data_IF_552955030949
#
_entry.id   IF_552955030949
#
_cell.length_a   1.000
_cell.length_b   1.000
_cell.length_c   1.000
_cell.angle_alpha   90.00
_cell.angle_beta   90.00
_cell.angle_gamma   90.00
#
_symmetry.space_group_name_H-M   'P 1'
#
loop_
_entity.id
_entity.type
_entity.pdbx_description
1 polymer ?
#
# COMPACT_ATOMS: atom_id res chain seq x y z
N UNK A 1 2.61 -15.64 -9.12
CA UNK A 1 1.24 -15.54 -8.39
C UNK A 1 1.52 -15.33 -6.61
N UNK A 2 1.29 -15.09 -5.62
CA UNK A 2 1.58 -14.46 -4.73
C UNK A 2 2.04 -15.73 -3.74
N UNK A 3 3.24 -15.82 -2.95
CA UNK A 3 3.81 -16.81 -1.92
C UNK A 3 3.00 -16.35 -1.04
N UNK A 4 2.13 -17.56 -0.08
CA UNK A 4 1.03 -16.64 0.87
C UNK A 4 1.55 -16.97 2.13
N UNK A 5 2.83 -18.12 1.90
CA UNK A 5 3.40 -18.52 3.26
C UNK A 5 4.27 -17.33 3.91
N UNK A 6 4.74 -16.27 3.27
CA UNK A 6 5.36 -15.13 3.39
C UNK A 6 4.47 -13.66 3.33
N UNK A 7 3.04 -13.86 3.28
CA UNK A 7 2.47 -12.97 3.71
C UNK A 7 2.29 -12.87 5.52
N UNK A 8 2.40 -11.70 6.04
CA UNK A 8 2.34 -11.48 7.66
C UNK A 8 1.38 -10.76 8.09
N UNK A 9 0.35 -9.60 6.92
CA UNK A 9 -0.60 -8.91 7.25
C UNK A 9 -0.90 -8.20 6.01
N UNK A 10 -2.30 -7.71 6.04
CA UNK A 10 -2.33 -7.10 4.79
C UNK A 10 -3.49 -6.19 5.27
N UNK A 11 -2.80 -5.00 4.94
CA UNK A 11 -3.71 -3.54 5.63
C UNK A 11 -5.38 -2.85 4.24
N UNK A 12 -6.25 -3.15 4.70
CA UNK A 12 -7.32 -2.40 3.62
C UNK A 12 -7.13 -0.72 3.90
N UNK A 13 -6.85 -0.34 2.94
CA UNK A 13 -7.43 1.37 3.55
C UNK A 13 -9.17 1.34 2.70
N UNK A 14 -10.07 1.90 3.45
CA UNK A 14 -11.24 2.63 2.83
C UNK A 14 -11.42 3.50 2.45
N UNK A 15 -12.27 3.62 1.28
CA UNK A 15 -12.42 5.12 0.61
C UNK A 15 -13.36 5.90 1.49
N UNK A 16 -13.39 7.28 1.54
CA UNK A 16 -14.52 7.93 2.34
C UNK A 16 -15.86 7.81 2.38
N UNK A 17 -16.47 6.72 1.20
CA UNK A 17 -17.66 5.91 1.17
C UNK A 17 -17.97 4.72 1.87
N UNK A 18 -16.55 3.65 1.86
CA UNK A 18 -16.76 2.74 2.80
C UNK A 18 -17.17 2.67 4.11
N UNK A 19 -17.09 1.01 4.29
CA UNK A 19 -17.51 0.95 5.40
C UNK A 19 -17.00 1.49 6.90
N UNK A 20 -15.59 2.04 6.96
CA UNK A 20 -15.13 2.51 7.96
C UNK A 20 -15.60 4.07 7.88
N UNK A 21 -15.81 4.84 6.88
CA UNK A 21 -16.57 6.26 7.13
C UNK A 21 -17.38 6.09 7.98
N UNK A 22 -18.28 5.73 8.69
CA UNK A 22 -19.15 6.04 9.81
C UNK A 22 -18.19 5.71 11.35
N UNK A 23 -17.26 4.95 11.67
CA UNK A 23 -16.77 4.14 12.79
C UNK A 23 -15.61 4.67 12.86
N UNK A 24 -14.47 5.94 11.94
CA UNK A 24 -13.16 6.42 12.00
C UNK A 24 -12.02 5.80 11.84
N UNK A 25 -12.67 4.54 11.44
CA UNK A 25 -11.02 3.19 10.81
C UNK A 25 -11.59 3.43 9.30
N UNK A 26 -10.67 4.35 9.23
CA UNK A 26 -10.22 4.30 7.42
C UNK A 26 -9.43 3.11 6.97
N UNK A 27 -8.96 1.69 7.68
CA UNK A 27 -8.20 1.18 7.53
C UNK A 27 -8.47 -0.49 8.36
N UNK A 28 -8.46 -1.01 7.41
CA UNK A 28 -8.65 -3.19 8.51
C UNK A 28 -7.52 -3.73 8.06
N UNK A 29 -6.93 -4.16 9.53
CA UNK A 29 -6.00 -5.12 9.25
C UNK A 29 -6.42 -6.36 9.74
N UNK A 30 -5.62 -7.70 8.62
CA UNK A 30 -5.66 -8.54 8.53
C UNK A 30 -4.55 -9.38 8.80
N UNK A 31 -4.29 -9.86 9.86
CA UNK A 31 -2.93 -10.61 10.10
C UNK A 31 -2.84 -12.51 10.01
N UNK A 32 -1.63 -12.73 10.06
CA UNK A 32 -1.26 -13.95 10.16
C UNK A 32 -2.09 -15.16 9.27
N UNK A 33 -2.98 -15.94 9.45
CA UNK A 33 -4.28 -17.24 8.74
C UNK A 33 -4.60 -16.53 7.61
N UNK A 34 -5.79 -15.13 8.14
CA UNK A 34 -6.54 -14.33 7.42
C UNK A 34 -6.04 -14.49 6.55
N UNK A 35 -4.80 -13.24 6.01
CA UNK A 35 -4.45 -13.01 5.14
C UNK A 35 -3.89 -13.86 4.22
N UNK A 36 -3.25 -14.57 4.92
CA UNK A 36 -3.03 -16.25 3.86
C UNK A 36 -3.95 -17.27 3.49
N UNK A 37 -5.31 -17.11 4.16
CA UNK A 37 -6.22 -17.26 3.73
C UNK A 37 -6.35 -16.38 2.57
N UNK A 38 -6.78 -15.28 2.42
CA UNK A 38 -7.21 -14.36 1.10
C UNK A 38 -6.18 -14.31 -0.06
N UNK A 39 -4.82 -15.15 0.14
CA UNK A 39 -4.26 -14.70 -0.65
C UNK A 39 -3.90 -15.95 -1.65
N UNK A 40 -4.75 -17.16 -0.73
CA UNK A 40 -4.74 -18.01 -1.64
C UNK A 40 -6.16 -18.63 -2.26
N UNK A 41 -7.07 -17.69 -1.84
CA UNK A 41 -7.97 -17.46 -2.37
C UNK A 41 -8.04 -16.79 -4.00
N UNK A 42 -7.08 -15.45 -3.76
CA UNK A 42 -7.20 -14.69 -4.81
C UNK A 42 -6.03 -15.27 -5.52
N UNK A 43 -5.04 -16.73 -4.86
CA UNK A 43 -4.37 -17.02 -6.38
C UNK A 43 -5.51 -18.05 -6.81
N UNK A 44 -6.15 -18.62 -5.88
CA UNK A 44 -7.47 -19.72 -7.05
C UNK A 44 -8.44 -19.15 -7.93
N UNK A 45 -8.12 -17.57 -7.69
CA UNK A 45 -8.63 -17.01 -8.48
C UNK A 45 -8.51 -16.29 -9.88
N UNK A 46 -7.11 -16.47 -9.75
CA UNK A 46 -6.03 -15.93 -10.69
C UNK A 46 -6.27 -14.35 -10.41
N UNK A 47 -6.96 -13.63 -9.56
CA UNK A 47 -6.70 -12.50 -9.51
C UNK A 47 -5.30 -11.91 -8.65
N UNK A 48 -5.23 -10.22 -8.97
CA UNK A 48 -4.70 -9.66 -7.73
C UNK A 48 -5.96 -9.59 -5.98
N UNK A 49 -5.34 -9.79 -4.79
CA UNK A 49 -5.79 -9.50 -3.86
C UNK A 49 -6.12 -8.08 -3.44
N UNK A 50 -6.15 -6.99 -4.04
CA UNK A 50 -6.79 -5.58 -4.27
C UNK A 50 -7.62 -5.96 -5.03
N UNK A 51 -7.41 -6.68 -6.46
CA UNK A 51 -8.74 -6.80 -7.47
C UNK A 51 -10.20 -7.51 -6.37
N UNK A 52 -9.61 -8.65 -5.38
CA UNK A 52 -10.45 -9.38 -4.85
C UNK A 52 -11.29 -8.45 -3.97
N UNK A 53 -10.84 -7.54 -3.46
CA UNK A 53 -11.24 -6.79 -2.21
C UNK A 53 -12.02 -5.64 -3.09
N UNK A 54 -11.90 -5.09 -4.11
CA UNK A 54 -12.49 -4.06 -4.98
C UNK A 54 -13.62 -4.29 -5.39
N UNK A 55 -13.70 -5.68 -5.80
CA UNK A 55 -14.94 -6.69 -6.25
C UNK A 55 -15.96 -6.74 -5.22
N UNK A 56 -15.65 -7.08 -3.76
CA UNK A 56 -16.53 -6.95 -2.92
C UNK A 56 -16.52 -6.05 -1.66
N UNK A 57 -15.94 -5.04 -1.76
CA UNK A 57 -15.53 -3.91 -1.07
C UNK A 57 -15.43 -2.62 -1.80
N UNK A 58 -15.77 -1.45 -1.34
CA UNK A 58 -15.51 0.37 -1.89
C UNK A 58 -13.92 0.69 -0.89
N UNK A 59 -13.10 -0.52 -2.09
CA UNK A 59 -11.69 0.11 -1.32
C UNK A 59 -10.66 0.88 -2.17
N UNK A 60 -10.18 1.83 -1.59
CA UNK A 60 -9.61 2.78 -2.27
C UNK A 60 -7.71 2.16 -2.44
N UNK A 61 -7.18 1.64 -1.42
CA UNK A 61 -5.94 0.28 -1.33
C UNK A 61 -5.48 -0.69 -0.61
N UNK A 62 -4.67 -1.42 -1.30
CA UNK A 62 -4.53 -2.31 -0.44
C UNK A 62 -3.08 -3.08 0.17
N UNK A 63 -2.46 -2.75 0.93
CA UNK A 63 -1.19 -2.97 1.67
C UNK A 63 -0.71 -4.26 1.80
N UNK A 64 -0.06 -5.37 0.87
CA UNK A 64 0.58 -6.12 1.66
C UNK A 64 1.76 -6.74 2.13
N UNK A 65 2.12 -6.61 3.66
CA UNK A 65 3.10 -6.91 4.16
C UNK A 65 3.55 -8.30 4.11
N UNK A 66 4.66 -8.56 3.64
CA UNK A 66 5.46 -9.70 2.96
C UNK A 66 6.84 -9.97 4.15
N UNK A 67 6.81 -10.38 4.49
CA UNK A 67 8.25 -11.30 5.37
C UNK A 67 8.96 -11.47 4.30
N UNK A 68 10.28 -10.49 4.37
CA UNK A 68 11.36 -10.24 3.57
C UNK A 68 12.60 -10.47 4.01
N UNK A 69 12.83 -11.71 5.08
CA UNK A 69 13.55 -12.48 5.26
C UNK A 69 14.86 -13.05 4.49
N UNK A 70 14.47 -13.31 3.49
CA UNK A 70 15.10 -14.07 2.23
C UNK A 70 15.21 -12.85 0.90
N UNK A 71 15.88 -11.63 1.20
CA UNK A 71 16.10 -10.71 0.19
C UNK A 71 17.22 -10.75 0.66
N UNK A 72 19.05 -11.18 0.40
CA UNK A 72 20.09 -11.11 0.37
C UNK A 72 19.92 -9.43 -0.03
N UNK A 73 20.36 -8.54 0.63
CA UNK A 73 20.40 -7.54 0.28
C UNK A 73 22.03 -7.10 -0.90
N UNK A 74 20.94 -6.99 -1.59
CA UNK A 74 22.49 -6.06 -2.90
C UNK A 74 21.59 -4.58 -3.10
N UNK A 75 22.54 -4.10 -2.41
CA UNK A 75 22.43 -2.61 -2.58
C UNK A 75 21.29 -1.97 -2.92
N UNK A 76 21.23 -1.20 -1.86
CA UNK A 76 20.18 0.08 -2.27
C UNK A 76 21.49 0.94 -2.80
N UNK A 77 21.45 1.74 -3.92
CA UNK A 77 21.88 2.96 -4.22
C UNK A 77 20.61 3.86 -4.01
N UNK A 78 20.96 4.92 -3.24
CA UNK A 78 20.26 5.79 -2.65
C UNK A 78 19.84 6.55 -4.25
N UNK A 79 18.59 7.57 -4.54
CA UNK A 79 18.38 7.56 -5.12
C UNK A 79 19.27 9.42 -4.57
N UNK A 80 20.51 9.70 -5.79
CA UNK A 80 20.79 10.78 -6.13
C UNK A 80 19.95 12.17 -5.61
N UNK A 81 19.58 12.94 -4.84
CA UNK A 81 18.98 13.84 -4.20
C UNK A 81 19.09 15.11 -5.26
N UNK A 82 18.76 15.29 -6.49
CA UNK A 82 18.70 16.41 -7.43
C UNK A 82 18.20 17.93 -6.14
N UNK A 83 19.02 18.05 -5.56
CA UNK A 83 18.62 19.51 -4.82
C UNK A 83 18.41 20.70 -6.01
N UNK A 84 16.94 20.86 -5.71
CA UNK A 84 16.12 22.45 -6.27
C UNK A 84 16.86 23.18 -4.93
N UNK A 85 18.30 23.96 -5.81
CA UNK A 85 18.33 25.44 -5.10
C UNK A 85 16.73 26.49 -5.17
N UNK A 86 16.82 26.73 -4.46
CA UNK A 86 15.64 28.21 -3.90
C UNK A 86 16.65 29.39 -4.44
N UNK A 87 15.69 30.47 -3.79
CA UNK A 87 15.97 31.79 -4.12
C UNK A 87 15.97 32.55 -5.55
N UNK A 88 15.15 33.48 -6.06
CA UNK A 88 14.74 34.75 -5.10
C UNK A 88 13.88 35.30 -6.48
N UNK A 89 12.97 36.16 -5.46
CA UNK A 89 11.46 37.14 -5.80
C UNK A 89 11.75 38.46 -5.92
N UNK A 90 12.30 39.48 -6.91
CA UNK A 90 12.03 40.31 -6.61
C UNK A 90 10.79 41.39 -6.71
N UNK A 91 10.33 41.83 -5.80
CA UNK A 91 8.94 42.43 -5.90
C UNK A 91 9.27 43.85 -6.25
N UNK A 92 8.06 44.50 -6.59
CA UNK A 92 8.74 45.90 -7.76
C UNK A 92 8.46 47.38 -7.34
N UNK A 93 9.07 48.08 -8.11
CA UNK A 93 8.84 50.00 -8.18
C UNK A 93 9.75 50.50 -7.44
N UNK A 94 9.52 52.21 -7.61
CA UNK A 94 9.93 52.81 -8.58
C UNK A 94 10.91 53.73 -8.28
N UNK A 95 11.16 54.40 -9.63
CA UNK A 95 11.49 55.96 -9.59
C UNK A 95 12.17 56.65 -10.22
#
# INVERSE_FOLDING_TARGET
MYKCDDIKKITIIYSSSGPGSYAGEKFKIIQSESARAICREANRLGISIEKLFKEREDVESVVINRDVSVIPQKTAHPPEKKSNAEEEKPSPAPS
#
